data_IF_412981050486
#
_entry.id   IF_412981050486
#
_cell.length_a   1.000
_cell.length_b   1.000
_cell.length_c   1.000
_cell.angle_alpha   90.00
_cell.angle_beta   90.00
_cell.angle_gamma   90.00
#
_symmetry.space_group_name_H-M   'P 1'
#
loop_
_entity.id
_entity.type
_entity.pdbx_description
1 polymer ?
#
# COMPACT_ATOMS: atom_id res chain seq x y z
N UNK A 1 36.74 -64.40 28.65
CA UNK A 1 35.33 -64.81 28.97
C UNK A 1 34.52 -63.82 28.93
N UNK A 2 33.14 -64.06 28.58
CA UNK A 2 32.23 -63.80 27.12
C UNK A 2 31.10 -62.40 27.16
N UNK A 3 30.70 -61.99 26.56
CA UNK A 3 29.61 -61.67 26.06
C UNK A 3 29.07 -60.36 27.36
N UNK A 4 27.89 -59.32 26.87
CA UNK A 4 26.92 -59.82 25.72
C UNK A 4 26.32 -58.07 24.70
N UNK A 5 25.97 -58.01 23.91
CA UNK A 5 24.80 -57.22 23.19
C UNK A 5 25.65 -55.57 23.16
N UNK A 6 26.00 -55.13 22.12
CA UNK A 6 25.46 -55.08 20.67
C UNK A 6 23.78 -54.64 20.80
N UNK A 7 23.55 -53.23 21.21
CA UNK A 7 22.54 -52.68 21.25
C UNK A 7 22.90 -51.01 20.77
N UNK A 8 21.79 -50.67 20.01
CA UNK A 8 21.77 -49.30 19.41
C UNK A 8 22.77 -48.18 18.57
N UNK A 9 23.35 -49.21 17.42
CA UNK A 9 23.46 -48.26 16.16
C UNK A 9 22.45 -47.64 15.52
N UNK A 10 21.93 -46.80 16.05
CA UNK A 10 20.44 -46.20 15.66
C UNK A 10 20.12 -44.89 16.64
N UNK A 11 21.32 -43.80 16.82
CA UNK A 11 21.10 -42.52 17.11
C UNK A 11 20.41 -41.71 15.93
N UNK A 12 18.86 -42.00 15.27
CA UNK A 12 18.20 -41.46 14.38
C UNK A 12 18.85 -40.05 14.15
N UNK A 13 18.78 -39.88 12.86
CA UNK A 13 18.85 -38.52 12.00
C UNK A 13 17.82 -38.01 12.84
N UNK A 14 18.36 -36.70 13.54
CA UNK A 14 16.84 -35.91 13.73
C UNK A 14 17.12 -34.91 12.43
N UNK A 15 16.56 -35.30 11.46
CA UNK A 15 16.39 -34.18 10.59
C UNK A 15 15.68 -33.22 11.08
N UNK A 16 16.57 -31.57 11.72
CA UNK A 16 16.19 -30.64 12.04
C UNK A 16 15.07 -29.99 11.14
N UNK A 17 14.12 -30.26 10.95
CA UNK A 17 13.22 -29.65 10.31
C UNK A 17 12.70 -28.60 10.85
N UNK A 18 13.62 -27.83 11.64
CA UNK A 18 13.73 -26.50 12.05
C UNK A 18 12.64 -26.01 10.43
N UNK A 19 11.35 -25.13 10.86
CA UNK A 19 10.58 -24.26 9.99
C UNK A 19 11.48 -23.50 9.09
N UNK A 20 12.15 -23.68 7.83
CA UNK A 20 12.58 -22.58 7.28
C UNK A 20 11.24 -21.05 7.05
N UNK A 21 11.11 -20.58 8.34
CA UNK A 21 10.80 -19.17 8.22
C UNK A 21 11.43 -18.55 6.78
N UNK A 22 10.65 -18.29 6.13
CA UNK A 22 10.39 -17.76 4.77
C UNK A 22 11.38 -16.22 5.46
N UNK A 23 12.23 -15.95 5.18
CA UNK A 23 12.58 -13.94 5.97
C UNK A 23 11.50 -13.29 5.20
N UNK A 24 11.26 -12.52 5.38
CA UNK A 24 10.10 -11.25 5.25
C UNK A 24 11.08 -10.16 4.41
N UNK A 25 11.20 -10.42 2.99
CA UNK A 25 12.19 -9.83 2.09
C UNK A 25 11.00 -8.39 1.16
N UNK A 26 11.49 -7.38 1.51
CA UNK A 26 10.77 -6.44 0.65
C UNK A 26 11.63 -6.31 -0.30
N UNK A 27 10.61 -5.46 -1.63
CA UNK A 27 11.10 -5.32 -3.14
C UNK A 27 12.42 -4.10 -2.88
N UNK A 28 13.45 -4.73 -3.84
CA UNK A 28 14.34 -3.58 -4.27
C UNK A 28 14.31 -3.25 -5.46
N UNK A 29 13.52 -3.65 -6.12
CA UNK A 29 12.88 -3.10 -7.30
C UNK A 29 11.65 -1.87 -7.40
N UNK A 30 11.74 -0.80 -8.06
CA UNK A 30 10.31 0.30 -8.07
C UNK A 30 9.46 -0.51 -9.25
N UNK A 31 8.21 -0.44 -8.62
CA UNK A 31 7.04 -0.79 -9.10
C UNK A 31 6.82 -0.32 -10.72
N UNK A 32 5.96 -1.43 -11.46
CA UNK A 32 5.84 -0.84 -12.98
C UNK A 32 5.23 0.84 -12.92
N UNK A 33 5.56 1.57 -13.98
CA UNK A 33 5.84 2.92 -14.26
C UNK A 33 6.58 3.86 -13.53
N UNK A 34 7.21 3.35 -12.58
CA UNK A 34 8.18 4.07 -11.88
C UNK A 34 9.79 3.67 -12.05
N UNK A 35 10.91 4.75 -12.18
CA UNK A 35 12.18 3.96 -12.33
C UNK A 35 12.94 4.64 -10.88
N UNK A 36 14.03 3.83 -10.74
CA UNK A 36 15.15 4.09 -9.37
C UNK A 36 15.94 5.28 -10.27
N UNK A 37 15.73 6.15 -9.42
CA UNK A 37 16.70 7.66 -9.33
C UNK A 37 17.91 7.10 -8.71
N UNK A 38 18.96 8.29 -8.95
CA UNK A 38 20.08 7.74 -8.39
C UNK A 38 20.37 8.26 -7.06
N UNK A 39 19.09 8.51 -6.29
CA UNK A 39 19.09 9.00 -4.92
C UNK A 39 18.79 7.76 -4.35
N UNK A 40 18.62 6.70 -5.18
CA UNK A 40 17.76 5.15 -4.77
C UNK A 40 15.93 5.37 -4.41
N UNK A 41 15.37 6.43 -5.17
CA UNK A 41 14.04 6.84 -4.91
C UNK A 41 13.43 6.02 -6.13
N UNK A 42 12.24 5.49 -6.27
CA UNK A 42 11.85 5.31 -7.19
C UNK A 42 10.60 7.04 -7.75
N UNK A 43 10.93 7.17 -8.97
CA UNK A 43 9.95 8.23 -9.22
C UNK A 43 9.58 7.94 -10.63
N UNK A 44 8.33 8.50 -10.72
CA UNK A 44 6.88 8.09 -11.52
C UNK A 44 7.77 8.72 -13.42
N UNK A 45 7.65 7.81 -13.71
CA UNK A 45 7.96 8.43 -15.56
C UNK A 45 6.80 7.32 -16.67
N UNK A 46 6.52 8.24 -16.64
CA UNK A 46 5.17 8.30 -17.94
C UNK A 46 4.98 9.27 -19.64
N UNK A 47 4.60 9.29 -20.07
CA UNK A 47 4.97 9.96 -21.16
C UNK A 47 4.08 11.32 -20.94
N UNK A 48 2.96 11.44 -20.03
CA UNK A 48 2.40 12.70 -19.55
C UNK A 48 3.35 13.85 -19.17
N UNK A 49 4.50 13.16 -18.96
CA UNK A 49 5.61 14.29 -18.30
C UNK A 49 6.36 14.82 -19.37
N UNK A 50 6.10 14.63 -20.59
CA UNK A 50 7.17 15.00 -21.58
C UNK A 50 5.95 15.70 -22.63
N UNK A 51 4.47 16.14 -21.62
CA UNK A 51 3.69 17.18 -22.43
C UNK A 51 3.93 18.34 -22.34
N UNK A 52 5.28 18.95 -23.05
CA UNK A 52 5.43 21.08 -23.00
C UNK A 52 4.32 21.51 -23.01
N UNK A 53 3.47 22.36 -22.31
CA UNK A 53 2.54 23.39 -23.05
C UNK A 53 3.37 24.78 -23.77
N UNK A 54 3.42 23.84 -24.85
CA UNK A 54 4.63 24.25 -26.01
C UNK A 54 4.84 25.81 -25.78
N UNK A 55 3.88 26.85 -25.38
CA UNK A 55 4.48 28.43 -25.55
C UNK A 55 3.73 29.09 -24.58
N UNK A 56 3.42 28.44 -23.30
CA UNK A 56 2.44 29.29 -22.15
C UNK A 56 1.22 29.60 -22.89
N UNK A 57 0.93 29.75 -24.35
CA UNK A 57 -0.32 29.78 -24.96
C UNK A 57 -0.93 28.75 -25.00
N UNK A 58 -2.22 28.56 -24.30
CA UNK A 58 -2.99 27.93 -24.28
C UNK A 58 -3.87 27.61 -25.61
N UNK A 59 -3.14 26.48 -26.05
CA UNK A 59 -3.93 25.94 -27.71
C UNK A 59 -4.59 24.94 -27.21
N UNK A 60 -6.42 25.01 -27.29
CA UNK A 60 -7.22 24.47 -26.91
C UNK A 60 -6.60 22.78 -27.02
N UNK A 61 -6.16 21.84 -26.32
CA UNK A 61 -6.18 20.88 -26.41
C UNK A 61 -5.34 19.91 -25.23
N UNK A 62 -5.61 18.86 -24.96
CA UNK A 62 -5.10 17.94 -23.73
C UNK A 62 -3.64 18.02 -23.65
N UNK A 63 -2.31 19.02 -23.90
CA UNK A 63 -1.67 18.98 -23.62
C UNK A 63 -0.25 20.05 -22.07
N UNK A 64 -0.98 19.12 -21.53
CA UNK A 64 -0.74 19.67 -20.02
C UNK A 64 0.35 18.70 -19.81
N UNK A 65 1.13 19.02 -18.86
CA UNK A 65 2.14 18.43 -17.69
C UNK A 65 0.93 17.63 -16.69
N UNK A 66 1.06 16.67 -15.81
CA UNK A 66 1.00 15.61 -14.83
C UNK A 66 0.68 16.89 -13.72
N UNK A 67 0.09 17.32 -12.62
CA UNK A 67 0.32 18.12 -11.62
C UNK A 67 1.71 18.19 -10.59
N UNK A 68 2.04 18.49 -10.14
CA UNK A 68 3.68 18.07 -9.06
C UNK A 68 2.46 17.28 -7.82
N UNK A 69 3.48 16.57 -7.86
CA UNK A 69 3.21 15.46 -6.75
C UNK A 69 4.42 14.68 -5.93
N UNK A 70 4.06 14.32 -4.89
CA UNK A 70 5.02 13.50 -4.34
C UNK A 70 5.64 12.02 -4.59
N UNK A 71 6.85 11.72 -5.26
CA UNK A 71 7.18 10.76 -5.57
C UNK A 71 8.90 10.33 -4.72
N UNK A 72 9.55 9.87 -5.30
CA UNK A 72 11.18 9.67 -4.21
C UNK A 72 11.07 8.51 -3.16
N UNK A 73 9.85 7.93 -3.29
CA UNK A 73 9.84 6.53 -2.06
C UNK A 73 10.68 5.66 -2.74
N UNK A 74 11.69 4.83 -1.81
CA UNK A 74 12.72 3.67 -2.08
C UNK A 74 11.83 2.68 -2.53
N UNK A 75 12.07 1.96 -3.16
CA UNK A 75 11.87 0.25 -3.79
C UNK A 75 10.65 -0.34 -2.40
N UNK A 76 11.52 -0.24 -1.18
CA UNK A 76 11.68 -0.82 -0.16
C UNK A 76 10.08 -0.37 0.67
N UNK A 77 10.17 1.06 1.03
CA UNK A 77 8.73 1.93 1.25
C UNK A 77 7.41 1.99 0.35
N UNK A 78 7.85 1.58 -0.97
CA UNK A 78 6.31 1.44 -1.69
C UNK A 78 6.01 -0.11 -1.33
N UNK A 79 7.14 -0.93 -1.58
CA UNK A 79 6.68 -2.54 -1.14
C UNK A 79 6.06 -2.68 0.39
N UNK A 80 6.90 -2.04 1.43
CA UNK A 80 5.55 -2.20 2.37
C UNK A 80 4.64 -1.45 2.77
N UNK A 81 4.53 -0.06 2.03
CA UNK A 81 2.93 0.68 2.06
C UNK A 81 2.35 -0.50 1.40
N UNK A 82 2.53 -1.08 -0.06
CA UNK A 82 1.74 -2.16 -0.54
C UNK A 82 1.03 -3.35 0.45
N UNK A 83 2.09 -3.76 0.95
CA UNK A 83 1.86 -5.13 2.37
C UNK A 83 0.64 -4.07 3.47
N UNK A 84 1.00 -3.00 4.26
CA UNK A 84 -0.09 -2.18 4.73
C UNK A 84 -1.25 -2.31 4.81
N UNK A 85 -1.35 -1.49 3.11
CA UNK A 85 -2.77 -1.56 2.22
C UNK A 85 -3.37 -2.52 2.78
N UNK A 86 -3.15 -3.83 2.30
CA UNK A 86 -4.23 -5.18 2.40
C UNK A 86 -4.16 -5.75 3.97
N UNK A 87 -2.80 -5.13 4.61
CA UNK A 87 -3.22 -5.67 6.21
C UNK A 87 -3.77 -5.30 7.07
N UNK A 88 -4.72 -6.23 7.65
CA UNK A 88 -5.73 -6.12 8.91
C UNK A 88 -5.24 -5.41 10.51
N UNK A 89 -3.73 -5.40 10.15
CA UNK A 89 -2.56 -4.95 11.58
C UNK A 89 -3.01 -3.97 12.19
N UNK A 90 -3.20 -2.54 11.29
CA UNK A 90 -3.42 -1.35 11.51
C UNK A 90 -4.80 -1.29 12.33
N UNK A 91 -6.04 -2.18 11.86
CA UNK A 91 -7.09 -1.71 12.37
C UNK A 91 -7.11 -2.71 13.94
N UNK A 92 -7.77 -2.17 15.07
CA UNK A 92 -7.73 -2.31 16.28
C UNK A 92 -8.33 -3.31 16.64
N UNK A 93 -9.38 -4.04 15.84
CA UNK A 93 -9.83 -5.09 16.09
C UNK A 93 -9.15 -5.88 15.20
N UNK A 94 -8.43 -5.50 14.47
CA UNK A 94 -7.98 -6.68 13.39
C UNK A 94 -8.73 -7.29 12.25
N UNK A 95 -9.88 -6.57 12.20
CA UNK A 95 -10.54 -7.24 11.17
C UNK A 95 -10.97 -6.47 9.81
N UNK A 96 -10.08 -4.83 9.26
CA UNK A 96 -10.43 -4.31 8.58
C UNK A 96 -9.15 -4.36 7.99
N UNK A 97 -8.62 -3.77 7.10
CA UNK A 97 -7.69 -3.23 6.22
C UNK A 97 -8.02 -1.53 5.02
N UNK A 98 -7.28 -1.11 4.94
CA UNK A 98 -7.52 0.20 3.65
C UNK A 98 -8.17 -0.15 2.73
N UNK A 99 -7.60 -1.55 1.66
CA UNK A 99 -8.33 -2.09 0.96
C UNK A 99 -9.83 -2.77 1.48
N UNK A 100 -10.06 -3.10 2.38
CA UNK A 100 -11.68 -3.53 2.58
C UNK A 100 -12.57 -2.09 2.02
N UNK A 101 -11.98 -0.87 2.27
CA UNK A 101 -13.06 0.24 1.68
C UNK A 101 -12.15 1.13 0.60
N UNK A 102 -11.46 0.75 -0.20
CA UNK A 102 -10.49 1.02 -1.06
C UNK A 102 -10.73 -0.19 -2.24
N UNK A 103 -11.24 -0.80 -2.70
CA UNK A 103 -11.27 -2.03 -3.91
C UNK A 103 -10.67 -2.11 -4.81
N UNK A 104 -9.62 -2.49 -5.43
CA UNK A 104 -9.04 -2.27 -6.56
C UNK A 104 -10.03 -3.08 -7.34
N UNK A 105 -10.58 -3.46 -7.71
CA UNK A 105 -11.75 -4.21 -8.68
C UNK A 105 -12.78 -2.89 -8.52
N UNK A 106 -12.85 -2.27 -7.86
CA UNK A 106 -13.79 -1.15 -7.50
C UNK A 106 -13.67 0.20 -7.92
N UNK A 107 -12.26 0.31 -8.61
CA UNK A 107 -11.32 1.49 -8.90
C UNK A 107 -10.62 2.25 -7.28
N UNK A 108 -10.08 1.53 -6.56
CA UNK A 108 -9.81 1.67 -4.89
C UNK A 108 -11.28 2.80 -4.13
N UNK A 109 -12.26 1.82 -4.66
CA UNK A 109 -13.64 3.04 -3.69
C UNK A 109 -14.42 1.52 -3.37
N UNK A 110 -15.26 1.80 -2.69
CA UNK A 110 -16.15 0.54 -1.57
C UNK A 110 -17.26 0.66 -2.68
N UNK A 111 -17.53 1.15 -3.69
CA UNK A 111 -18.80 1.42 -5.07
C UNK A 111 -20.12 1.45 -3.85
N UNK A 112 -19.94 2.10 -2.57
CA UNK A 112 -21.26 2.31 -1.96
C UNK A 112 -21.72 3.82 -1.93
N UNK A 113 -22.89 4.29 -1.34
CA UNK A 113 -23.34 5.01 -1.18
C UNK A 113 -22.83 6.04 0.30
N UNK A 114 -22.46 4.80 0.90
CA UNK A 114 -22.01 5.05 2.64
C UNK A 114 -21.30 4.06 3.15
N UNK A 115 -19.72 3.75 3.39
CA UNK A 115 -18.81 2.59 3.64
C UNK A 115 -19.35 1.98 5.32
N UNK A 116 -19.16 0.66 5.14
CA UNK A 116 -19.12 0.35 6.54
C UNK A 116 -17.58 -0.43 7.45
N UNK A 117 -17.72 0.56 7.94
CA UNK A 117 -16.12 0.49 8.77
C UNK A 117 -16.42 -1.20 9.95
N UNK A 118 -15.56 -0.50 10.75
CA UNK A 118 -15.51 -1.42 11.77
C UNK A 118 -16.85 -2.02 12.59
N UNK A 119 -16.87 -3.39 13.27
CA UNK A 119 -18.00 -3.79 13.53
C UNK A 119 -19.54 -3.82 12.53
N UNK A 120 -19.44 -3.44 11.29
CA UNK A 120 -20.55 -3.70 10.57
C UNK A 120 -21.14 -2.22 10.69
N UNK A 121 -20.72 -1.13 11.34
CA UNK A 121 -20.71 0.19 11.43
C UNK A 121 -21.23 1.10 10.17
N UNK A 122 -22.06 1.51 9.86
CA UNK A 122 -22.59 2.30 8.43
C UNK A 122 -21.88 3.74 9.00
N UNK A 123 -20.71 4.49 8.17
CA UNK A 123 -20.04 5.18 8.64
C UNK A 123 -20.86 6.47 7.25
N UNK A 124 -20.40 8.08 7.71
CA UNK A 124 -21.38 9.09 7.38
C UNK A 124 -20.94 9.12 5.88
N UNK A 125 -19.36 8.79 5.31
CA UNK A 125 -19.50 9.20 3.75
C UNK A 125 -19.28 7.59 2.97
N UNK A 126 -19.11 7.80 1.38
CA UNK A 126 -18.64 6.39 0.99
C UNK A 126 -16.82 6.55 0.89
N UNK A 127 -15.86 6.11 1.03
CA UNK A 127 -14.93 5.81 0.31
C UNK A 127 -14.46 6.29 -1.05
N UNK A 128 -13.69 7.02 -0.94
CA UNK A 128 -13.10 8.21 -2.26
C UNK A 128 -12.54 7.42 -2.88
N UNK A 129 -12.59 6.96 -4.13
CA UNK A 129 -11.19 6.72 -5.19
C UNK A 129 -9.82 6.70 -5.04
N UNK A 130 -9.11 6.17 -4.81
CA UNK A 130 -7.46 6.44 -4.54
C UNK A 130 -7.06 6.84 -6.16
N UNK A 131 -7.64 6.48 -7.21
CA UNK A 131 -6.85 6.50 -8.16
C UNK A 131 -6.65 8.02 -8.49
N UNK A 132 -5.26 7.95 -8.27
CA UNK A 132 -4.75 9.61 -9.26
C UNK A 132 -4.88 10.27 -8.15
N UNK A 133 -4.73 9.43 -6.65
CA UNK A 133 -5.04 10.35 -5.17
C UNK A 133 -3.62 11.43 -4.64
N UNK A 134 -2.27 10.75 -5.37
CA UNK A 134 -1.36 11.60 -5.88
C UNK A 134 -1.32 13.01 -5.84
N UNK A 135 -2.14 13.23 -7.09
CA UNK A 135 -2.16 14.61 -7.81
C UNK A 135 -3.13 15.81 -7.20
N UNK A 136 -3.92 14.98 -6.01
CA UNK A 136 -4.51 16.05 -5.50
C UNK A 136 -4.38 17.26 -4.09
N UNK A 137 -4.53 18.29 -4.50
CA UNK A 137 -4.05 19.04 -3.53
C UNK A 137 -5.32 19.08 -2.41
N UNK A 138 -6.26 18.59 -2.11
CA UNK A 138 -7.38 18.72 -0.94
C UNK A 138 -8.28 17.73 -1.48
N UNK A 139 -7.95 16.72 0.05
CA UNK A 139 -8.71 15.48 0.10
C UNK A 139 -9.58 15.31 1.49
N UNK A 140 -10.18 14.10 1.56
CA UNK A 140 -11.81 14.27 1.71
C UNK A 140 -13.12 14.81 1.39
N UNK A 141 -14.08 14.65 1.06
CA UNK A 141 -15.18 15.05 0.40
C UNK A 141 -15.55 16.30 1.21
N UNK A 142 -15.07 16.60 2.20
CA UNK A 142 -15.15 18.21 2.60
C UNK A 142 -13.67 18.68 2.14
N UNK A 143 -12.93 18.33 1.62
CA UNK A 143 -11.66 18.77 1.33
C UNK A 143 -10.54 19.62 2.36
N UNK A 144 -11.11 19.38 3.30
CA UNK A 144 -10.83 19.76 5.04
C UNK A 144 -8.83 19.28 4.91
N UNK A 145 -8.47 18.27 4.63
CA UNK A 145 -7.49 17.52 4.79
C UNK A 145 -6.11 17.93 3.54
N UNK A 146 -5.22 18.45 3.70
CA UNK A 146 -4.07 19.14 2.38
C UNK A 146 -3.04 17.72 1.92
N UNK A 147 -2.99 16.96 3.10
CA UNK A 147 -1.70 15.80 2.84
C UNK A 147 -2.02 14.60 3.11
N UNK A 148 -1.91 13.42 2.35
CA UNK A 148 -2.33 11.93 2.42
C UNK A 148 -2.12 11.94 3.47
N UNK A 149 -0.76 11.91 4.50
CA UNK A 149 -0.23 11.53 6.08
C UNK A 149 -1.74 12.64 7.08
N UNK A 150 -2.11 13.65 6.82
CA UNK A 150 -3.24 14.47 7.74
C UNK A 150 -4.71 13.67 7.31
N UNK A 151 -4.87 13.09 5.59
CA UNK A 151 -5.98 11.97 5.62
C UNK A 151 -6.07 10.56 6.50
N UNK A 152 -5.02 10.70 6.33
CA UNK A 152 -4.69 8.86 7.33
C UNK A 152 -5.29 8.82 8.43
N UNK A 153 -5.35 10.05 9.00
CA UNK A 153 -5.19 9.87 10.84
C UNK A 153 -6.67 9.87 11.09
N UNK A 154 -7.57 10.26 10.09
CA UNK A 154 -9.58 10.23 10.06
C UNK A 154 -9.67 8.71 10.43
N UNK A 155 -9.29 7.95 9.33
CA UNK A 155 -9.87 6.59 9.43
C UNK A 155 -9.01 5.95 10.02
N UNK A 156 -7.45 5.95 10.36
CA UNK A 156 -6.58 5.21 11.22
C UNK A 156 -7.16 5.38 12.98
N UNK A 157 -7.52 5.88 12.99
CA UNK A 157 -7.96 6.70 14.40
C UNK A 157 -9.59 6.70 14.58
N UNK A 158 -10.55 6.60 14.03
CA UNK A 158 -11.74 6.55 14.36
C UNK A 158 -12.85 5.72 14.50
N UNK A 159 -13.36 5.14 15.78
CA UNK A 159 -13.46 3.72 16.11
C UNK A 159 -14.56 3.31 15.28
N UNK A 160 -15.53 4.30 14.28
CA UNK A 160 -16.04 3.54 13.01
C UNK A 160 -15.29 2.97 11.62
N UNK A 161 -14.16 3.47 11.57
CA UNK A 161 -13.79 3.11 10.43
C UNK A 161 -12.50 1.38 10.46
N UNK A 162 -11.23 2.28 11.12
CA UNK A 162 -10.10 1.23 11.39
C UNK A 162 -9.98 0.79 12.62
N UNK A 163 -10.64 1.50 13.67
CA UNK A 163 -10.61 1.50 15.06
C UNK A 163 -9.87 1.45 15.89
#
# INVERSE_FOLDING_TARGET
>A
MPRILAILFTLALLSDSAAQASEFRLRDSCPPGFKLAGDGGCVLRNPYQFYDSLQNEGVGGTHTSLPAHRDGFTPQEIDLGRYLFFDPLLSGDGSISCASCHHPDQGFSDGRGRSVGVDGHVVSRSAPTLWNVAFLKRLFWDARAESLEEQTQGPLYTSQEDG
#
